data_IF_707452099496
#
_entry.id   IF_707452099496
#
_cell.length_a   1.000
_cell.length_b   1.000
_cell.length_c   1.000
_cell.angle_alpha   90.00
_cell.angle_beta   90.00
_cell.angle_gamma   90.00
#
_symmetry.space_group_name_H-M   'P 1'
#
loop_
_entity.id
_entity.type
_entity.pdbx_description
1 polymer ?
#
# COMPACT_ATOMS: atom_id res chain seq x y z
N UNK A 1 -56.59 -22.94 -67.56
CA UNK A 1 -55.32 -22.20 -67.45
C UNK A 1 -55.22 -21.77 -65.59
N UNK A 2 -53.95 -22.37 -65.42
CA UNK A 2 -53.50 -22.21 -63.82
C UNK A 2 -52.12 -21.03 -63.84
N UNK A 3 -52.02 -20.36 -63.87
CA UNK A 3 -51.37 -19.34 -63.00
C UNK A 3 -49.92 -19.28 -61.93
N UNK A 4 -49.51 -20.48 -61.83
CA UNK A 4 -48.24 -21.02 -60.49
C UNK A 4 -47.30 -19.63 -60.25
N UNK A 5 -47.69 -18.91 -58.91
CA UNK A 5 -46.77 -17.40 -58.67
C UNK A 5 -45.34 -18.07 -58.12
N UNK A 6 -44.22 -17.88 -58.21
CA UNK A 6 -43.22 -18.51 -57.58
C UNK A 6 -42.95 -17.26 -56.45
N UNK A 7 -42.89 -17.49 -55.48
CA UNK A 7 -42.84 -16.80 -54.00
C UNK A 7 -41.32 -16.97 -54.12
N UNK A 8 -40.55 -16.06 -54.13
CA UNK A 8 -38.64 -15.52 -54.25
C UNK A 8 -38.75 -15.10 -53.23
N UNK A 9 -38.40 -15.98 -51.81
CA UNK A 9 -37.96 -15.57 -50.63
C UNK A 9 -36.48 -14.74 -50.55
N UNK A 10 -36.34 -13.55 -49.94
CA UNK A 10 -34.67 -13.20 -49.84
C UNK A 10 -34.16 -14.37 -48.90
N UNK A 11 -32.88 -14.29 -49.47
CA UNK A 11 -31.79 -14.95 -48.55
C UNK A 11 -31.45 -13.52 -47.81
N UNK A 12 -31.68 -13.87 -46.64
CA UNK A 12 -31.39 -13.04 -45.39
C UNK A 12 -30.11 -13.54 -45.25
N UNK A 13 -28.85 -12.70 -45.50
CA UNK A 13 -27.44 -13.69 -45.07
C UNK A 13 -27.32 -13.09 -43.74
N UNK A 14 -27.57 -13.56 -42.53
CA UNK A 14 -26.72 -13.37 -41.06
C UNK A 14 -25.41 -13.11 -40.59
N UNK A 15 -24.77 -12.18 -41.11
CA UNK A 15 -23.36 -11.32 -41.03
C UNK A 15 -23.39 -11.75 -39.33
N UNK A 16 -22.58 -12.67 -38.47
CA UNK A 16 -22.56 -12.82 -37.57
C UNK A 16 -21.18 -11.85 -37.40
N UNK A 17 -20.84 -10.65 -37.08
CA UNK A 17 -19.56 -10.25 -36.59
C UNK A 17 -19.31 -10.73 -34.82
N UNK A 18 -18.45 -11.87 -35.45
CA UNK A 18 -17.96 -12.19 -33.92
C UNK A 18 -17.04 -11.34 -33.23
N UNK A 19 -17.45 -10.41 -32.58
CA UNK A 19 -16.52 -9.42 -31.70
C UNK A 19 -15.71 -10.53 -31.20
N UNK A 20 -14.32 -11.03 -31.20
CA UNK A 20 -13.37 -11.29 -30.44
C UNK A 20 -13.00 -9.87 -29.80
N UNK A 21 -13.46 -10.06 -28.44
CA UNK A 21 -12.93 -9.42 -27.83
C UNK A 21 -11.60 -9.57 -27.60
N UNK A 22 -10.37 -8.42 -27.69
CA UNK A 22 -9.11 -8.45 -27.06
C UNK A 22 -9.58 -8.15 -26.15
N UNK A 23 -8.98 -8.87 -25.00
CA UNK A 23 -8.76 -8.74 -23.40
C UNK A 23 -7.55 -8.62 -23.80
N UNK A 24 -7.61 -6.69 -23.77
CA UNK A 24 -6.36 -6.12 -23.31
C UNK A 24 -5.31 -6.79 -22.18
N UNK A 25 -3.91 -7.54 -22.31
CA UNK A 25 -3.35 -8.37 -21.62
C UNK A 25 -2.86 -6.75 -20.79
N UNK A 26 -3.02 -7.15 -19.55
CA UNK A 26 -2.67 -6.07 -18.61
C UNK A 26 -1.51 -5.69 -18.88
N UNK A 27 -0.42 -4.69 -18.68
CA UNK A 27 0.61 -3.86 -18.86
C UNK A 27 1.40 -4.92 -18.36
N UNK A 28 2.46 -5.36 -18.41
CA UNK A 28 3.62 -6.05 -17.43
C UNK A 28 4.79 -4.78 -16.77
N UNK A 29 3.98 -4.96 -15.58
CA UNK A 29 4.89 -3.98 -14.18
C UNK A 29 6.07 -3.68 -14.71
N UNK A 30 6.81 -4.65 -15.26
CA UNK A 30 8.63 -4.12 -15.83
C UNK A 30 8.29 -3.15 -16.70
N UNK A 31 7.70 -3.32 -17.85
CA UNK A 31 7.65 -2.08 -18.94
C UNK A 31 7.11 -0.70 -18.78
N UNK A 32 5.80 -1.05 -17.27
CA UNK A 32 5.31 0.24 -16.75
C UNK A 32 6.74 0.90 -15.89
N UNK A 33 7.35 0.44 -15.19
CA UNK A 33 8.04 0.77 -14.27
C UNK A 33 9.42 1.91 -15.33
N UNK A 34 10.10 0.90 -16.29
CA UNK A 34 10.84 1.67 -17.27
C UNK A 34 10.02 2.65 -17.88
N UNK A 35 9.34 2.53 -18.40
CA UNK A 35 8.25 3.48 -18.97
C UNK A 35 8.57 5.19 -17.85
N UNK A 36 7.74 4.79 -16.83
CA UNK A 36 7.48 5.81 -15.89
C UNK A 36 8.90 6.67 -15.50
N UNK A 37 10.08 5.56 -15.04
CA UNK A 37 10.80 5.68 -14.90
C UNK A 37 11.56 6.88 -15.88
N UNK A 38 11.96 6.45 -17.40
CA UNK A 38 12.05 7.09 -18.06
C UNK A 38 11.56 8.49 -18.94
N UNK A 39 9.93 8.65 -18.21
CA UNK A 39 9.22 9.89 -18.53
C UNK A 39 9.81 11.27 -17.38
N UNK A 40 9.90 10.06 -16.69
CA UNK A 40 10.32 11.07 -15.02
C UNK A 40 11.62 11.90 -15.41
N UNK A 41 12.69 10.73 -15.79
CA UNK A 41 14.35 11.62 -16.46
C UNK A 41 14.11 12.74 -17.46
N UNK A 42 13.43 12.08 -18.36
CA UNK A 42 13.60 13.03 -19.66
C UNK A 42 12.25 14.18 -19.96
N UNK A 43 11.36 13.93 -19.19
CA UNK A 43 9.98 14.92 -18.90
C UNK A 43 9.79 16.01 -18.16
N UNK A 44 10.41 15.50 -16.82
CA UNK A 44 10.17 16.61 -15.30
C UNK A 44 10.31 17.46 -16.08
N UNK A 45 9.79 19.08 -15.29
CA UNK A 45 10.60 20.07 -15.68
C UNK A 45 12.27 20.61 -14.90
N UNK A 46 12.29 19.52 -13.62
CA UNK A 46 13.41 20.05 -12.86
C UNK A 46 14.95 19.20 -13.52
N UNK A 47 14.88 18.05 -14.83
CA UNK A 47 15.64 17.99 -15.04
C UNK A 47 16.83 16.64 -14.52
N UNK A 48 15.83 16.67 -13.53
CA UNK A 48 16.48 15.59 -12.74
C UNK A 48 16.58 14.07 -13.12
N UNK A 49 18.16 13.65 -12.93
CA UNK A 49 18.03 12.20 -13.22
C UNK A 49 18.09 11.18 -12.19
N UNK A 50 17.33 10.10 -12.65
CA UNK A 50 16.98 8.92 -11.80
C UNK A 50 18.32 8.36 -11.07
N UNK A 51 19.36 8.73 -10.09
CA UNK A 51 20.46 8.09 -9.80
C UNK A 51 20.63 7.83 -8.45
N UNK A 52 21.34 7.20 -7.78
CA UNK A 52 21.80 7.10 -6.50
C UNK A 52 20.70 8.27 -5.45
N UNK A 53 21.37 9.59 -5.42
CA UNK A 53 20.23 10.16 -4.44
C UNK A 53 18.72 10.16 -5.07
N UNK A 54 18.46 10.00 -6.03
CA UNK A 54 16.74 9.88 -5.79
C UNK A 54 15.92 8.63 -5.38
N UNK A 55 16.92 7.20 -5.62
CA UNK A 55 17.17 6.08 -4.60
C UNK A 55 16.93 6.57 -3.43
N UNK A 56 17.64 6.81 -2.75
CA UNK A 56 18.07 6.95 -1.47
C UNK A 56 16.29 7.94 -1.20
N UNK A 57 16.36 8.96 -1.50
CA UNK A 57 14.90 9.61 -1.15
C UNK A 57 14.04 8.98 -1.68
N UNK A 58 13.70 8.26 -2.75
CA UNK A 58 12.55 7.49 -2.99
C UNK A 58 12.40 6.33 -1.90
N UNK A 59 13.38 5.32 -1.73
CA UNK A 59 13.41 4.28 -0.57
C UNK A 59 12.71 4.98 0.93
N UNK A 60 12.95 6.24 0.97
CA UNK A 60 12.64 7.03 2.21
C UNK A 60 11.18 7.04 2.42
N UNK A 61 10.63 7.89 0.70
CA UNK A 61 9.69 8.37 0.61
C UNK A 61 8.39 7.15 0.46
N UNK A 62 9.19 6.06 0.03
CA UNK A 62 8.07 4.36 -0.17
C UNK A 62 8.12 4.07 1.36
N UNK A 63 8.99 3.79 2.55
CA UNK A 63 8.65 3.28 3.30
C UNK A 63 7.89 4.33 4.21
N UNK A 64 8.09 5.34 4.28
CA UNK A 64 7.33 6.53 5.03
C UNK A 64 5.59 6.69 4.48
N UNK A 65 5.19 6.10 2.60
CA UNK A 65 4.28 5.96 2.94
C UNK A 65 3.58 4.74 3.12
N UNK A 66 3.93 3.73 3.21
CA UNK A 66 3.29 2.65 4.09
C UNK A 66 3.03 2.77 5.07
N UNK A 67 4.10 3.49 6.03
CA UNK A 67 4.51 3.62 7.61
C UNK A 67 4.78 4.83 8.15
N UNK A 68 3.65 5.70 8.20
CA UNK A 68 3.57 7.53 7.65
C UNK A 68 3.52 7.77 9.05
N UNK A 69 3.16 6.57 10.14
CA UNK A 69 3.77 7.30 11.79
C UNK A 69 4.25 6.32 12.52
N UNK A 70 5.40 5.77 11.73
CA UNK A 70 6.60 4.86 11.63
C UNK A 70 6.04 4.02 13.46
N UNK A 71 4.98 3.25 13.02
CA UNK A 71 4.75 1.95 13.82
C UNK A 71 4.76 0.94 13.58
N UNK A 72 5.14 0.42 12.38
CA UNK A 72 5.29 -0.92 11.49
C UNK A 72 6.57 -1.40 11.64
N UNK A 73 7.42 -0.42 10.95
CA UNK A 73 8.85 -1.02 10.94
C UNK A 73 9.59 -0.63 12.11
N UNK A 74 10.83 -1.58 12.64
CA UNK A 74 11.90 -1.17 13.36
C UNK A 74 12.75 -0.49 12.72
N UNK A 75 13.75 0.14 13.57
CA UNK A 75 14.83 1.08 13.30
C UNK A 75 16.11 -0.24 12.06
N UNK A 76 15.47 -1.56 12.57
CA UNK A 76 16.61 -2.80 12.27
C UNK A 76 16.20 -2.80 11.12
N UNK A 77 14.60 -2.91 10.27
CA UNK A 77 14.30 -3.09 9.48
C UNK A 77 14.70 -1.90 7.97
N UNK A 78 14.71 -0.52 8.85
CA UNK A 78 15.25 0.42 7.92
C UNK A 78 16.63 0.28 7.72
N UNK A 79 17.46 0.26 8.85
CA UNK A 79 18.57 -0.24 8.02
C UNK A 79 19.41 -1.13 7.59
N UNK A 80 18.24 -2.54 7.33
CA UNK A 80 18.57 -3.32 6.25
C UNK A 80 18.04 -2.61 4.78
N UNK A 81 16.64 -1.87 5.12
CA UNK A 81 16.48 -1.73 3.59
C UNK A 81 17.17 -0.76 2.90
N UNK A 82 17.61 0.40 3.39
CA UNK A 82 18.92 1.31 3.62
C UNK A 82 19.99 0.36 2.82
N UNK A 83 20.99 -0.53 3.40
CA UNK A 83 21.80 -1.48 3.07
C UNK A 83 21.35 -2.04 1.43
N UNK A 84 20.41 -2.42 1.48
CA UNK A 84 20.23 -2.97 0.57
C UNK A 84 19.26 -2.28 -0.96
N UNK A 85 19.10 -1.02 -0.70
CA UNK A 85 18.28 -0.67 -1.56
C UNK A 85 18.47 1.19 -1.82
N UNK A 86 19.39 1.64 -0.89
CA UNK A 86 19.03 3.38 -1.29
C UNK A 86 20.03 3.84 -1.95
N UNK A 87 20.68 3.12 -2.91
CA UNK A 87 21.61 2.88 -4.38
C UNK A 87 21.61 2.47 -5.04
N UNK A 88 20.29 1.84 -5.63
CA UNK A 88 20.02 1.01 -6.88
C UNK A 88 18.93 0.42 -6.84
N UNK A 89 17.73 1.37 -5.97
CA UNK A 89 16.14 1.61 -6.87
C UNK A 89 16.02 2.07 -8.32
N UNK A 90 17.10 3.21 -8.63
CA UNK A 90 17.01 3.67 -10.15
C UNK A 90 17.30 2.68 -10.83
N UNK A 91 18.44 2.21 -10.96
CA UNK A 91 18.99 0.35 -11.62
C UNK A 91 17.70 -0.24 -11.50
N UNK A 92 17.21 -0.29 -10.74
CA UNK A 92 16.14 -1.56 -10.35
C UNK A 92 14.54 -0.83 -11.28
N UNK A 93 14.47 0.41 -11.53
CA UNK A 93 13.81 0.61 -11.89
C UNK A 93 13.75 1.13 -13.74
N UNK A 94 15.38 1.30 -13.85
CA UNK A 94 14.98 1.15 -15.36
C UNK A 94 15.50 0.39 -15.71
N UNK A 95 15.39 -0.80 -15.36
CA UNK A 95 16.07 -2.15 -15.73
C UNK A 95 14.38 -2.91 -15.73
N UNK A 96 13.17 -2.57 -15.10
CA UNK A 96 12.19 -3.09 -14.86
C UNK A 96 11.66 -3.77 -13.80
N UNK A 97 12.94 -3.93 -12.77
CA UNK A 97 12.80 -4.89 -12.04
C UNK A 97 11.54 -4.51 -11.17
N UNK A 98 10.45 -4.83 -10.57
CA UNK A 98 9.40 -4.85 -9.43
C UNK A 98 9.61 -5.37 -8.13
N UNK A 99 10.94 -6.27 -8.20
CA UNK A 99 10.67 -6.97 -6.84
C UNK A 99 10.91 -6.03 -5.64
N UNK A 100 11.77 -4.86 -5.52
CA UNK A 100 12.04 -4.18 -4.73
C UNK A 100 10.55 -3.89 -3.60
N UNK A 101 9.83 -3.03 -4.65
CA UNK A 101 8.40 -2.64 -4.52
C UNK A 101 8.06 -4.27 -3.54
N UNK A 102 7.85 -5.27 -3.95
CA UNK A 102 6.84 -6.07 -3.49
C UNK A 102 7.84 -6.40 -2.04
N UNK A 103 9.30 -7.09 -1.88
CA UNK A 103 9.99 -7.36 -0.80
C UNK A 103 9.94 -6.13 0.08
N UNK A 104 9.94 -4.82 0.00
CA UNK A 104 9.53 -3.63 1.07
C UNK A 104 8.14 -4.15 1.52
N UNK A 105 6.95 -4.00 0.61
CA UNK A 105 5.73 -3.99 1.05
C UNK A 105 5.44 -5.41 1.97
N UNK A 106 6.27 -6.77 1.74
CA UNK A 106 5.94 -7.55 2.33
C UNK A 106 6.47 -7.44 3.66
N UNK A 107 7.79 -6.48 3.93
CA UNK A 107 7.98 -6.75 5.05
C UNK A 107 7.12 -5.79 6.11
N UNK A 108 7.10 -5.00 5.43
CA UNK A 108 5.80 -4.01 6.20
C UNK A 108 4.52 -4.63 6.17
N UNK A 109 3.61 -5.69 5.58
CA UNK A 109 2.71 -6.14 5.55
C UNK A 109 3.08 -7.28 6.65
N UNK A 110 3.91 -8.19 6.90
CA UNK A 110 4.47 -9.13 8.01
C UNK A 110 4.18 -8.21 9.21
N UNK A 111 4.64 -7.08 9.30
CA UNK A 111 4.45 -6.32 10.36
C UNK A 111 3.27 -5.84 10.49
N UNK A 112 2.58 -5.47 10.05
CA UNK A 112 0.98 -5.12 10.14
C UNK A 112 0.49 -6.38 11.00
N UNK A 113 0.72 -7.25 10.01
CA UNK A 113 0.00 -8.63 10.37
C UNK A 113 0.69 -9.27 12.01
N UNK A 114 1.66 -9.14 12.32
CA UNK A 114 2.05 -9.31 13.89
C UNK A 114 1.61 -8.27 14.49
N UNK A 115 1.30 -7.11 14.64
CA UNK A 115 0.84 -6.22 15.25
C UNK A 115 -0.52 -6.35 15.54
N UNK A 116 -1.53 -6.37 14.27
CA UNK A 116 -3.21 -6.62 14.71
C UNK A 116 -3.11 -7.92 15.69
N UNK A 117 -2.53 -9.13 15.16
CA UNK A 117 -2.71 -10.80 16.30
C UNK A 117 -1.82 -10.12 17.24
N UNK A 118 -1.15 -9.05 17.74
CA UNK A 118 -0.55 -8.82 19.20
C UNK A 118 -1.97 -7.38 19.56
N UNK A 119 -2.46 -6.53 19.04
CA UNK A 119 -3.68 -6.18 19.38
C UNK A 119 -5.06 -6.75 19.75
N UNK A 120 -5.34 -7.95 18.91
CA UNK A 120 -6.60 -9.11 19.65
C UNK A 120 -5.77 -9.87 20.78
N UNK A 121 -4.68 -9.95 21.38
CA UNK A 121 -4.28 -10.45 22.30
C UNK A 121 -4.80 -9.35 23.72
N UNK A 122 -4.29 -8.42 23.20
CA UNK A 122 -4.20 -7.26 24.11
C UNK A 122 -5.64 -7.01 24.51
N UNK A 123 -6.71 -6.87 23.56
CA UNK A 123 -8.08 -6.27 23.62
C UNK A 123 -8.64 -7.23 24.40
N UNK A 124 -8.32 -8.39 25.21
CA UNK A 124 -8.50 -9.19 26.03
C UNK A 124 -8.43 -8.96 27.51
N UNK A 125 -7.16 -8.04 27.32
CA UNK A 125 -7.50 -7.83 28.72
C UNK A 125 -8.04 -6.15 29.59
N UNK A 126 -8.15 -6.37 30.91
CA UNK A 126 -8.84 -5.07 31.49
C UNK A 126 -8.18 -3.85 31.63
N UNK A 127 -8.33 -2.78 30.83
CA UNK A 127 -7.77 -1.84 31.10
C UNK A 127 -9.02 -0.65 32.34
N UNK A 128 -7.75 0.10 33.03
CA UNK A 128 -8.03 0.67 33.82
C UNK A 128 -7.24 2.21 33.33
N UNK A 129 -7.82 2.79 33.25
CA UNK A 129 -7.71 4.43 32.68
C UNK A 129 -7.28 5.26 33.91
N UNK A 130 -6.53 5.56 35.13
CA UNK A 130 -6.19 5.99 36.05
C UNK A 130 -4.64 6.65 36.29
N UNK A 131 -4.11 6.25 35.16
CA UNK A 131 -2.63 6.90 35.08
C UNK A 131 -2.53 8.25 34.13
N UNK A 132 -1.71 9.45 34.96
CA UNK A 132 -1.52 10.57 34.48
C UNK A 132 -0.42 10.61 32.76
N UNK A 133 0.03 9.52 32.39
CA UNK A 133 0.73 9.02 31.45
C UNK A 133 0.71 9.83 30.04
N UNK A 134 1.33 10.22 29.53
CA UNK A 134 0.70 11.22 28.31
C UNK A 134 1.43 9.62 27.18
N UNK A 135 0.24 9.97 25.98
CA UNK A 135 0.82 9.09 25.32
C UNK A 135 0.97 9.95 23.47
N UNK A 136 2.37 9.45 22.98
CA UNK A 136 2.54 10.55 21.86
C UNK A 136 1.48 9.84 20.41
N UNK A 137 0.66 10.74 20.33
CA UNK A 137 0.12 9.92 19.01
C UNK A 137 0.63 10.51 17.33
N UNK A 138 1.14 11.84 17.32
CA UNK A 138 1.75 12.35 16.20
C UNK A 138 2.86 11.53 16.13
N UNK A 139 3.56 10.62 15.62
CA UNK A 139 4.45 10.08 15.37
C UNK A 139 5.29 10.15 14.39
N UNK A 140 5.07 11.20 13.25
CA UNK A 140 5.44 11.23 11.67
C UNK A 140 7.20 11.74 12.19
N UNK A 141 7.53 12.31 13.01
CA UNK A 141 9.06 12.79 13.39
C UNK A 141 9.43 11.99 14.34
N UNK A 142 8.66 11.10 14.70
CA UNK A 142 9.32 10.10 16.00
C UNK A 142 10.37 9.20 15.24
N UNK A 143 11.53 8.90 15.83
CA UNK A 143 11.94 7.85 15.68
C UNK A 143 11.54 6.08 15.47
N UNK A 144 11.77 5.71 14.62
CA UNK A 144 11.55 4.07 14.70
C UNK A 144 11.75 3.10 15.64
N UNK A 145 10.81 2.46 16.05
CA UNK A 145 11.02 1.51 17.61
C UNK A 145 12.49 0.51 16.84
N UNK A 146 13.77 0.89 18.01
CA UNK A 146 14.61 0.45 17.73
C UNK A 146 14.57 -1.04 18.09
N UNK A 147 13.69 -2.04 18.50
CA UNK A 147 13.63 -3.03 18.76
C UNK A 147 12.20 -3.73 18.70
N UNK A 148 11.77 -5.03 18.34
CA UNK A 148 10.64 -5.63 19.18
C UNK A 148 10.15 -5.36 20.49
N UNK A 149 10.78 -5.46 21.44
CA UNK A 149 10.62 -4.52 22.81
C UNK A 149 9.98 -3.30 22.83
N UNK A 150 10.67 -2.52 22.22
CA UNK A 150 10.06 -0.76 21.92
C UNK A 150 8.59 -0.91 21.45
N UNK A 151 8.78 -1.58 19.81
CA UNK A 151 7.04 -1.23 19.45
C UNK A 151 6.37 -2.22 19.94
N UNK A 152 6.48 -2.98 20.99
CA UNK A 152 5.35 -3.96 21.39
C UNK A 152 5.16 -2.75 22.68
N UNK A 153 6.10 -2.01 23.37
CA UNK A 153 5.55 -0.90 23.70
C UNK A 153 4.78 0.15 23.28
N UNK A 154 5.15 0.30 22.37
CA UNK A 154 4.59 1.45 21.58
C UNK A 154 2.76 1.29 21.07
N UNK A 155 2.90 -0.62 21.00
CA UNK A 155 1.68 -0.73 20.27
C UNK A 155 0.65 -0.87 21.64
N UNK A 156 1.42 -1.32 22.76
CA UNK A 156 0.21 -1.40 23.87
C UNK A 156 0.07 0.46 24.16
N UNK A 157 0.76 1.26 24.43
CA UNK A 157 0.21 2.13 24.59
C UNK A 157 -0.98 3.08 23.55
N UNK A 158 -0.33 2.92 22.58
CA UNK A 158 -1.54 2.92 21.68
C UNK A 158 -2.89 2.71 21.57
N UNK A 159 -2.74 1.28 21.66
CA UNK A 159 -3.78 0.91 22.11
C UNK A 159 -4.40 1.62 23.21
N UNK A 160 -4.15 1.61 24.28
CA UNK A 160 -4.40 2.45 25.40
C UNK A 160 -5.35 3.49 25.73
N UNK A 161 -4.31 4.29 24.53
CA UNK A 161 -4.96 5.59 24.06
C UNK A 161 -6.29 5.67 23.06
N UNK A 162 -6.30 4.35 21.87
CA UNK A 162 -7.60 3.77 21.63
C UNK A 162 -8.73 3.83 22.37
N UNK A 163 -8.54 2.88 23.01
CA UNK A 163 -9.34 2.14 24.02
C UNK A 163 -9.97 3.40 24.76
N UNK A 164 -9.32 4.45 25.42
CA UNK A 164 -9.79 4.93 26.29
C UNK A 164 -10.50 6.83 25.57
N UNK A 165 -9.89 6.74 24.53
CA UNK A 165 -11.01 8.06 23.32
C UNK A 165 -12.24 6.94 22.89
N UNK A 166 -12.10 5.92 22.17
CA UNK A 166 -13.72 5.27 22.31
C UNK A 166 -14.00 5.49 23.28
N UNK A 167 -13.93 5.00 24.80
CA UNK A 167 -14.60 5.31 26.10
C UNK A 167 -15.26 6.59 26.37
N UNK A 168 -14.62 7.65 25.92
CA UNK A 168 -15.10 8.98 25.54
C UNK A 168 -16.39 9.40 24.92
N UNK A 169 -16.48 8.18 23.96
CA UNK A 169 -17.26 8.71 22.57
C UNK A 169 -18.75 8.53 23.36
N UNK A 170 -19.49 9.40 24.00
CA UNK A 170 -21.06 9.55 24.66
C UNK A 170 -21.79 9.32 23.99
N UNK A 171 -21.60 8.44 21.98
CA UNK A 171 -22.55 8.68 21.20
C UNK A 171 -22.28 6.83 20.70
N UNK A 172 -21.32 6.32 21.37
CA UNK A 172 -21.09 4.88 21.15
C UNK A 172 -21.75 3.97 20.76
N UNK A 173 -22.35 3.40 19.89
CA UNK A 173 -23.69 2.07 20.46
C UNK A 173 -22.70 0.70 20.56
N UNK A 174 -21.43 0.40 19.82
CA UNK A 174 -20.66 -0.54 20.94
C UNK A 174 -19.92 -0.37 21.48
N UNK A 175 -19.11 -1.63 22.73
CA UNK A 175 -17.97 -1.07 23.63
C UNK A 175 -16.53 -0.80 22.50
N UNK A 176 -15.67 -0.17 22.91
CA UNK A 176 -14.50 0.27 23.03
C UNK A 176 -13.88 -1.14 22.15
N UNK A 177 -13.87 -2.06 22.89
CA UNK A 177 -12.95 -3.24 22.41
C UNK A 177 -13.67 -3.86 20.96
N UNK A 178 -14.96 -3.71 20.90
CA UNK A 178 -15.53 -4.25 19.26
C UNK A 178 -15.23 -3.57 18.37
N UNK A 179 -15.41 -2.11 18.85
CA UNK A 179 -14.74 -0.55 17.76
C UNK A 179 -13.49 -1.33 17.22
N UNK A 180 -13.13 -1.24 17.95
CA UNK A 180 -11.25 -1.55 18.05
C UNK A 180 -11.03 -3.13 17.00
N UNK A 181 -11.61 -3.92 17.51
CA UNK A 181 -11.57 -5.43 16.77
C UNK A 181 -12.06 -5.60 15.83
N UNK A 182 -13.19 -4.42 15.31
CA UNK A 182 -13.80 -4.57 14.09
C UNK A 182 -12.49 -3.60 12.85
N UNK A 183 -11.91 -2.26 13.43
CA UNK A 183 -11.28 -1.54 12.92
C UNK A 183 -9.80 -2.56 12.73
N UNK A 184 -8.94 -3.60 13.58
CA UNK A 184 -8.15 -3.99 12.83
C UNK A 184 -8.00 -5.46 11.75
N UNK A 185 -9.78 -6.11 11.94
CA UNK A 185 -9.76 -6.96 11.56
C UNK A 185 -10.13 -6.12 10.06
N UNK A 186 -10.65 -5.26 9.71
CA UNK A 186 -11.17 -4.35 8.64
C UNK A 186 -9.74 -3.93 7.56
N UNK A 187 -8.10 -3.12 8.79
CA UNK A 187 -7.07 -3.12 8.36
C UNK A 187 -6.30 -4.73 7.71
N UNK A 188 -6.69 -5.82 7.97
CA UNK A 188 -6.28 -7.01 7.67
C UNK A 188 -7.27 -7.58 6.40
N UNK A 189 -8.41 -7.19 6.06
CA UNK A 189 -9.31 -7.58 5.07
C UNK A 189 -8.15 -6.43 4.07
N UNK A 190 -8.17 -5.27 4.36
CA UNK A 190 -7.57 -4.39 3.30
C UNK A 190 -6.36 -4.99 3.06
N UNK A 191 -5.18 -5.09 3.72
CA UNK A 191 -4.11 -5.97 3.85
C UNK A 191 -4.25 -6.95 2.93
N UNK A 192 -5.00 -7.82 2.66
CA UNK A 192 -5.73 -9.10 2.28
C UNK A 192 -5.43 -8.71 0.42
N UNK A 193 -6.72 -8.23 0.38
CA UNK A 193 -7.24 -7.93 -0.81
C UNK A 193 -6.18 -6.94 -1.76
N UNK A 194 -5.06 -6.07 -1.30
CA UNK A 194 -4.21 -5.50 -2.31
C UNK A 194 -3.09 -6.53 -3.14
N UNK A 195 -3.96 -6.32 -4.19
CA UNK A 195 -2.56 -7.20 -5.16
C UNK A 195 -1.73 -6.51 -5.59
N UNK A 196 -0.84 -7.49 -6.66
CA UNK A 196 0.77 -7.22 -6.74
C UNK A 196 0.41 -5.12 -7.58
N UNK A 197 -0.36 -5.40 -8.37
CA UNK A 197 -0.80 -4.27 -8.89
C UNK A 197 -0.49 -3.04 -8.23
N UNK A 198 -1.64 -3.34 -7.46
CA UNK A 198 -1.60 -2.17 -6.36
C UNK A 198 -0.45 -1.42 -6.02
N UNK A 199 0.22 -2.54 -5.34
CA UNK A 199 1.94 -2.45 -4.69
C UNK A 199 2.37 -1.83 -5.71
N UNK A 200 2.71 -1.98 -7.08
CA UNK A 200 3.82 -1.78 -8.14
C UNK A 200 2.83 0.09 -8.27
N UNK A 201 1.43 0.16 -8.21
CA UNK A 201 1.04 1.75 -8.63
C UNK A 201 1.14 2.31 -7.23
N UNK A 202 1.24 1.90 -5.99
CA UNK A 202 1.64 2.88 -4.87
C UNK A 202 3.39 3.11 -5.05
N UNK A 203 4.17 1.72 -5.25
CA UNK A 203 5.49 2.27 -5.87
C UNK A 203 5.73 3.70 -6.49
N UNK A 204 4.84 3.26 -7.99
CA UNK A 204 5.06 4.42 -9.24
C UNK A 204 4.43 6.22 -8.65
N UNK A 205 3.68 6.11 -7.61
CA UNK A 205 3.22 7.27 -7.36
C UNK A 205 4.24 7.88 -6.58
N UNK A 206 4.26 7.19 -5.53
CA UNK A 206 5.61 7.58 -4.31
C UNK A 206 7.07 7.95 -5.72
N UNK A 207 7.16 7.25 -6.25
CA UNK A 207 8.42 7.62 -7.04
C UNK A 207 8.35 8.97 -7.95
N UNK A 208 6.96 9.10 -8.82
CA UNK A 208 6.75 10.34 -9.01
C UNK A 208 6.18 11.60 -8.20
N UNK A 209 6.05 11.84 -6.61
CA UNK A 209 5.84 12.19 -6.29
C UNK A 209 7.23 12.67 -5.57
N UNK A 210 8.46 11.70 -5.59
CA UNK A 210 9.57 12.32 -5.11
C UNK A 210 10.39 12.82 -5.94
N UNK A 211 10.02 13.18 -7.40
CA UNK A 211 10.07 14.17 -8.39
C UNK A 211 9.49 15.58 -8.48
N UNK A 212 8.23 15.51 -7.77
CA UNK A 212 7.45 16.53 -7.79
C UNK A 212 6.30 16.27 -6.37
N UNK A 213 6.92 16.98 -5.11
CA UNK A 213 5.64 16.29 -4.17
C UNK A 213 4.57 17.10 -4.19
N UNK A 214 3.84 17.55 -5.36
CA UNK A 214 2.81 18.22 -5.54
C UNK A 214 1.62 17.38 -6.78
N UNK A 215 2.51 16.80 -7.04
CA UNK A 215 1.76 15.46 -7.92
C UNK A 215 0.87 14.37 -7.73
#
# INVERSE_FOLDING_TARGET
MKFLRFLRLPLASLFIFSMVGIAADEPDPGQVLISVGRLLERGHFSGQKLDDKVSARFLKNYIEALDYYRLYFTQKDIDALNVKYATSLDDDILLGNPDPAFVIYNIYKKRVEERAAKVKELLKKDYKFDSDRAIEIDRKAAPWPKDEAEAERLWRDRLEGELLQESMNKHAVDTPVKVLTRRYDQLLRNLKEQTKDDVVKIFLTVLAQTYDPHS
#
